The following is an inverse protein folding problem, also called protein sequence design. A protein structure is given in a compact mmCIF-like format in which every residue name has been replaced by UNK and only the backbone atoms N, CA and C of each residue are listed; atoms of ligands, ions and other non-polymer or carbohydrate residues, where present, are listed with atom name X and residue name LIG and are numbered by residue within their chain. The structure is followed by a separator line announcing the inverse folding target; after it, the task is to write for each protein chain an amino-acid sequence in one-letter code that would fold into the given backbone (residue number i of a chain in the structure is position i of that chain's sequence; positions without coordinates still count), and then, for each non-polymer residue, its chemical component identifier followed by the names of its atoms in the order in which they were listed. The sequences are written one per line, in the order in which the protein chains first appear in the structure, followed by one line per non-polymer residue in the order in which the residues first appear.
data_IF_844779033970
#
_entry.id   IF_844779033970
#
_cell.length_a   1.000
_cell.length_b   1.000
_cell.length_c   1.000
_cell.angle_alpha   90.00
_cell.angle_beta   90.00
_cell.angle_gamma   90.00
#
_symmetry.space_group_name_H-M   'P 1'
#
loop_
_entity.id
_entity.type
_entity.pdbx_description
1 polymer ?
#
# COMPACT_ATOMS: atom_id res chain seq x y z
N UNK A 1 -9.23 -9.20 -22.39
CA UNK A 1 -10.30 -10.11 -21.55
C UNK A 1 -10.24 -11.36 -21.92
N UNK A 2 -9.17 -12.07 -22.37
CA UNK A 2 -9.52 -13.78 -22.51
C UNK A 2 -9.70 -14.76 -21.60
N UNK A 3 -9.12 -14.15 -20.18
CA UNK A 3 -9.69 -15.38 -19.18
C UNK A 3 -10.90 -15.21 -18.72
N UNK A 4 -12.22 -14.03 -19.17
CA UNK A 4 -13.65 -14.23 -18.87
C UNK A 4 -14.46 -14.81 -19.26
N UNK A 5 -13.78 -15.16 -20.60
CA UNK A 5 -14.90 -15.74 -21.42
C UNK A 5 -14.92 -17.53 -21.54
N UNK A 6 -13.41 -17.93 -21.16
CA UNK A 6 -13.54 -19.49 -20.80
C UNK A 6 -14.26 -19.80 -19.83
N UNK A 7 -14.37 -18.69 -18.60
CA UNK A 7 -15.26 -19.03 -16.84
C UNK A 7 -17.15 -18.69 -17.36
N UNK A 8 -17.20 -17.68 -18.21
CA UNK A 8 -18.47 -17.45 -18.42
C UNK A 8 -19.16 -18.15 -19.54
N UNK A 9 -18.62 -19.31 -20.60
CA UNK A 9 -19.23 -20.16 -21.07
C UNK A 9 -19.43 -21.07 -20.45
N UNK A 10 -19.04 -21.87 -19.62
CA UNK A 10 -19.90 -23.01 -18.53
C UNK A 10 -21.33 -22.26 -17.92
N UNK A 11 -21.24 -20.85 -17.57
CA UNK A 11 -22.33 -20.03 -16.81
C UNK A 11 -23.50 -20.11 -17.86
N UNK A 12 -22.72 -19.29 -19.16
CA UNK A 12 -23.77 -19.27 -20.35
C UNK A 12 -24.54 -20.32 -21.15
N UNK A 13 -24.05 -21.26 -20.59
CA UNK A 13 -24.16 -22.41 -21.36
C UNK A 13 -25.28 -23.14 -20.66
N UNK A 14 -25.00 -23.34 -19.26
CA UNK A 14 -25.53 -23.63 -18.24
C UNK A 14 -26.93 -23.08 -17.71
N UNK A 15 -27.44 -21.69 -18.04
CA UNK A 15 -28.49 -20.58 -18.38
C UNK A 15 -28.80 -21.02 -19.64
N UNK A 16 -29.83 -21.83 -19.66
CA UNK A 16 -30.39 -22.16 -21.05
C UNK A 16 -31.63 -20.78 -21.72
N UNK A 17 -30.86 -20.59 -23.15
CA UNK A 17 -31.55 -19.87 -23.94
C UNK A 17 -32.73 -18.65 -23.42
N UNK A 18 -33.84 -19.39 -22.90
CA UNK A 18 -35.32 -19.40 -22.40
C UNK A 18 -35.79 -19.02 -21.42
N UNK A 19 -34.62 -18.61 -19.83
CA UNK A 19 -35.02 -18.08 -18.97
C UNK A 19 -34.75 -16.33 -18.72
N UNK A 20 -34.96 -15.47 -19.49
CA UNK A 20 -34.03 -14.02 -18.81
C UNK A 20 -34.65 -13.85 -17.25
N UNK A 21 -33.64 -14.72 -16.22
CA UNK A 21 -33.97 -14.53 -14.97
C UNK A 21 -32.96 -13.57 -15.09
N UNK A 22 -33.40 -12.24 -14.56
CA UNK A 22 -32.25 -11.53 -14.07
C UNK A 22 -31.03 -12.09 -13.12
N UNK A 23 -29.76 -12.08 -13.93
CA UNK A 23 -28.48 -12.74 -13.03
C UNK A 23 -28.48 -12.47 -11.54
N UNK A 24 -28.94 -13.14 -10.73
CA UNK A 24 -28.75 -12.94 -9.49
C UNK A 24 -27.65 -12.69 -8.70
N UNK A 25 -27.30 -11.52 -8.86
CA UNK A 25 -26.22 -10.82 -8.65
C UNK A 25 -25.99 -11.17 -6.65
N UNK A 26 -27.07 -11.91 -6.18
CA UNK A 26 -26.76 -12.23 -4.91
C UNK A 26 -26.46 -13.73 -4.84
N UNK A 27 -26.91 -14.29 -5.17
CA UNK A 27 -26.17 -16.16 -5.32
C UNK A 27 -24.76 -15.88 -5.58
N UNK A 28 -24.14 -14.67 -6.36
CA UNK A 28 -22.68 -14.79 -6.77
C UNK A 28 -22.08 -13.65 -6.03
N UNK A 29 -22.86 -13.14 -5.00
CA UNK A 29 -21.83 -12.26 -3.90
C UNK A 29 -21.14 -12.87 -3.31
N UNK A 30 -19.83 -12.45 -2.93
CA UNK A 30 -18.42 -13.09 -2.33
C UNK A 30 -19.33 -13.31 -0.93
N UNK A 31 -19.37 -13.98 -0.17
CA UNK A 31 -19.52 -14.31 1.22
C UNK A 31 -18.84 -13.07 1.82
N UNK A 32 -19.46 -12.39 2.56
CA UNK A 32 -18.83 -11.05 2.80
C UNK A 32 -18.50 -12.03 4.87
N UNK A 33 -17.49 -11.67 5.43
CA UNK A 33 -17.31 -12.35 6.67
C UNK A 33 -18.15 -12.10 7.60
N UNK A 34 -18.84 -12.77 8.39
CA UNK A 34 -19.62 -12.96 9.73
C UNK A 34 -18.86 -12.35 10.46
N UNK A 35 -19.55 -11.63 11.22
CA UNK A 35 -19.25 -10.97 12.52
C UNK A 35 -18.72 -11.96 13.53
N UNK A 36 -17.71 -12.07 14.37
CA UNK A 36 -17.52 -13.63 15.10
C UNK A 36 -17.90 -12.46 16.32
N UNK A 37 -17.97 -11.22 16.85
CA UNK A 37 -19.10 -10.85 17.78
C UNK A 37 -20.30 -11.54 18.18
N UNK A 38 -20.61 -11.95 19.53
CA UNK A 38 -21.66 -12.02 20.35
C UNK A 38 -21.41 -11.17 21.36
N UNK A 39 -22.48 -11.27 22.15
CA UNK A 39 -22.94 -10.37 23.49
C UNK A 39 -22.15 -11.20 24.31
N UNK A 40 -21.18 -10.74 25.34
CA UNK A 40 -20.23 -11.28 26.31
C UNK A 40 -20.77 -11.30 27.78
N UNK A 41 -21.20 -12.19 27.89
CA UNK A 41 -21.58 -11.96 29.81
C UNK A 41 -20.52 -10.89 30.48
N UNK A 42 -20.96 -10.70 31.37
CA UNK A 42 -19.89 -9.50 32.18
C UNK A 42 -18.73 -10.58 32.75
N UNK A 43 -17.61 -9.65 33.19
CA UNK A 43 -16.65 -10.80 33.69
C UNK A 43 -17.33 -10.94 35.01
N UNK A 44 -16.86 -12.28 35.21
CA UNK A 44 -17.65 -12.74 36.68
C UNK A 44 -16.57 -12.37 38.01
N UNK A 45 -17.83 -11.61 38.61
CA UNK A 45 -16.67 -11.56 39.94
C UNK A 45 -16.22 -12.88 40.72
N UNK A 46 -15.10 -12.46 41.38
CA UNK A 46 -14.72 -14.03 42.47
C UNK A 46 -14.23 -13.77 43.74
N UNK A 47 -15.90 -12.07 43.87
CA UNK A 47 -15.33 -12.44 45.74
C UNK A 47 -16.99 -13.13 45.51
N UNK A 48 -16.64 -14.23 46.69
CA UNK A 48 -17.48 -15.39 47.20
C UNK A 48 -18.91 -14.83 47.56
N UNK A 49 -18.83 -13.57 48.63
CA UNK A 49 -20.19 -12.75 49.14
C UNK A 49 -20.78 -12.79 48.20
N UNK A 50 -20.80 -12.69 46.60
CA UNK A 50 -21.98 -12.58 45.37
C UNK A 50 -22.36 -13.90 45.25
N UNK A 51 -22.18 -14.65 45.88
CA UNK A 51 -22.23 -16.09 44.96
C UNK A 51 -22.81 -16.84 46.37
N UNK A 52 -24.27 -17.83 46.24
CA UNK A 52 -24.85 -18.47 47.33
C UNK A 52 -23.72 -19.97 46.87
N UNK A 53 -23.34 -20.25 46.21
CA UNK A 53 -22.63 -21.73 45.62
C UNK A 53 -21.22 -20.71 45.13
N UNK A 54 -20.62 -22.33 44.58
CA UNK A 54 -18.69 -22.10 44.28
C UNK A 54 -19.78 -21.51 42.67
N UNK A 55 -18.62 -20.70 42.38
CA UNK A 55 -18.82 -20.21 40.56
C UNK A 55 -18.67 -21.06 40.00
N UNK A 56 -17.74 -22.32 40.21
CA UNK A 56 -17.28 -23.84 39.21
C UNK A 56 -18.85 -24.27 39.11
N UNK A 57 -19.95 -24.41 40.44
CA UNK A 57 -20.92 -25.33 39.71
C UNK A 57 -22.20 -24.56 38.92
N UNK A 58 -21.86 -22.92 38.53
CA UNK A 58 -23.03 -22.42 38.25
C UNK A 58 -23.09 -22.88 36.64
N UNK A 59 -24.12 -23.33 36.40
CA UNK A 59 -24.60 -24.25 34.82
C UNK A 59 -23.89 -22.95 33.54
N UNK A 60 -23.65 -21.64 34.00
CA UNK A 60 -22.93 -20.74 32.95
C UNK A 60 -21.84 -20.34 33.73
N UNK A 61 -20.69 -20.77 34.23
CA UNK A 61 -19.64 -20.59 34.61
C UNK A 61 -18.55 -20.35 33.41
N UNK A 62 -17.23 -19.32 33.25
CA UNK A 62 -16.52 -19.21 33.06
C UNK A 62 -15.72 -20.52 32.22
N UNK A 63 -15.25 -21.60 33.21
CA UNK A 63 -14.86 -23.06 32.49
C UNK A 63 -15.89 -23.66 31.71
N UNK A 64 -17.06 -24.16 32.13
CA UNK A 64 -18.00 -24.67 31.91
C UNK A 64 -18.99 -24.19 30.14
N UNK A 65 -18.42 -23.12 30.02
CA UNK A 65 -18.96 -21.79 28.99
C UNK A 65 -18.01 -21.18 28.43
N UNK A 66 -16.90 -21.36 27.90
CA UNK A 66 -15.93 -20.11 28.15
C UNK A 66 -16.26 -19.24 26.26
N UNK A 67 -16.80 -19.91 25.61
CA UNK A 67 -17.66 -19.12 24.76
C UNK A 67 -18.18 -18.01 24.65
N UNK A 68 -19.13 -18.00 25.89
CA UNK A 68 -19.73 -16.73 26.39
C UNK A 68 -19.27 -15.60 27.31
N UNK A 69 -17.80 -15.97 27.62
CA UNK A 69 -17.14 -14.94 28.62
C UNK A 69 -15.89 -15.00 27.49
N UNK A 70 -15.51 -15.03 26.16
CA UNK A 70 -14.53 -14.97 25.21
C UNK A 70 -14.60 -13.51 24.56
N UNK A 71 -14.09 -12.88 24.78
CA UNK A 71 -14.38 -11.16 24.05
C UNK A 71 -13.88 -11.48 22.32
N UNK A 72 -15.08 -11.78 21.61
CA UNK A 72 -14.76 -11.85 19.92
C UNK A 72 -14.24 -10.53 19.55
N UNK A 73 -13.71 -10.54 18.87
CA UNK A 73 -13.10 -8.66 17.64
C UNK A 73 -14.40 -8.94 16.86
N UNK A 74 -14.57 -7.08 17.50
CA UNK A 74 -15.78 -6.34 16.23
C UNK A 74 -15.67 -6.50 14.72
N UNK A 75 -16.17 -6.18 14.19
CA UNK A 75 -15.68 -5.95 12.78
C UNK A 75 -15.12 -4.76 12.73
N UNK A 76 -13.72 -4.74 11.71
CA UNK A 76 -12.70 -3.37 11.76
C UNK A 76 -13.49 -2.05 11.75
N UNK A 77 -13.30 -1.09 11.53
CA UNK A 77 -14.18 0.04 11.70
C UNK A 77 -13.70 0.49 10.32
N UNK A 78 -14.29 1.15 8.99
CA UNK A 78 -14.29 1.82 8.37
C UNK A 78 -14.34 3.15 8.11
N UNK A 79 -13.51 3.86 7.03
CA UNK A 79 -12.79 4.99 6.94
C UNK A 79 -14.77 5.87 6.41
N UNK A 80 -15.47 4.91 5.58
CA UNK A 80 -16.72 5.83 5.58
C UNK A 80 -18.27 4.23 5.71
N UNK A 81 -18.90 4.67 6.12
CA UNK A 81 -20.12 3.66 6.37
C UNK A 81 -21.13 4.95 5.99
N UNK A 82 -22.16 4.19 4.73
CA UNK A 82 -23.17 4.41 4.75
C UNK A 82 -24.49 4.97 5.93
N UNK A 83 -25.07 5.98 5.82
CA UNK A 83 -26.17 6.22 7.06
C UNK A 83 -26.90 4.80 7.37
N UNK A 84 -27.22 4.07 5.69
CA UNK A 84 -28.27 3.21 6.15
C UNK A 84 -27.67 1.79 6.80
N UNK A 85 -26.23 1.75 6.80
CA UNK A 85 -25.77 0.22 7.28
C UNK A 85 -26.02 -0.01 7.87
N UNK A 86 -27.87 -0.68 8.40
CA UNK A 86 -27.92 -2.25 9.48
C UNK A 86 -26.87 -3.21 9.82
N UNK A 87 -26.93 -3.80 11.08
CA UNK A 87 -26.76 -4.64 11.01
C UNK A 87 -27.67 -6.37 10.06
N UNK A 88 -26.55 -6.87 10.12
CA UNK A 88 -27.78 -8.43 9.47
C UNK A 88 -28.81 -8.76 10.44
N UNK A 89 -29.58 -9.56 9.83
CA UNK A 89 -30.53 -10.48 10.75
C UNK A 89 -29.57 -11.39 10.82
N UNK A 90 -29.86 -11.49 12.54
CA UNK A 90 -28.66 -12.83 13.14
C UNK A 90 -27.13 -12.62 13.51
N UNK A 91 -27.25 -11.16 13.10
CA UNK A 91 -25.63 -10.58 13.30
C UNK A 91 -25.33 -9.22 14.90
N UNK A 92 -25.17 -9.41 15.60
CA UNK A 92 -24.98 -8.47 16.39
C UNK A 92 -24.03 -7.52 16.49
N UNK A 93 -23.19 -7.53 15.53
CA UNK A 93 -22.19 -6.45 15.32
C UNK A 93 -22.60 -5.47 14.00
N UNK A 94 -22.68 -4.03 14.20
CA UNK A 94 -22.53 -3.11 13.14
C UNK A 94 -22.02 -2.95 12.80
N UNK A 95 -21.46 -2.39 11.26
CA UNK A 95 -20.17 -1.51 11.20
C UNK A 95 -20.32 -0.64 11.74
N UNK A 96 -19.03 0.14 11.99
CA UNK A 96 -18.88 1.37 12.53
C UNK A 96 -17.71 1.92 12.03
N UNK A 97 -17.92 3.49 11.82
CA UNK A 97 -17.08 4.90 11.16
C UNK A 97 -15.81 4.39 12.00
N UNK A 98 -14.93 4.62 11.45
CA UNK A 98 -13.47 5.69 11.88
C UNK A 98 -13.40 6.58 12.92
N UNK A 99 -13.62 6.85 13.83
CA UNK A 99 -13.22 8.29 14.84
C UNK A 99 -12.14 8.65 13.83
N UNK A 100 -12.43 10.15 14.58
CA UNK A 100 -11.32 11.30 13.77
C UNK A 100 -9.76 10.41 13.80
N UNK A 101 -9.83 10.58 15.49
CA UNK A 101 -8.18 9.83 15.76
C UNK A 101 -7.81 8.70 14.96
N UNK A 102 -8.64 7.69 14.92
CA UNK A 102 -8.43 6.47 13.86
C UNK A 102 -8.13 6.75 12.12
N UNK A 103 -8.91 7.82 11.73
CA UNK A 103 -8.92 8.58 10.08
C UNK A 103 -7.68 9.09 10.52
N UNK A 104 -6.80 9.63 11.47
CA UNK A 104 -5.53 10.30 11.42
C UNK A 104 -4.50 9.33 11.63
N UNK A 105 -4.90 8.16 12.29
CA UNK A 105 -3.98 7.30 12.24
C UNK A 105 -3.74 6.45 10.62
N UNK A 106 -5.17 5.85 10.79
CA UNK A 106 -5.01 5.32 8.95
C UNK A 106 -4.74 6.42 7.78
N UNK A 107 -4.19 7.41 8.31
CA UNK A 107 -3.94 8.32 6.87
C UNK A 107 -2.29 8.36 7.28
N UNK A 108 -1.55 8.12 8.17
CA UNK A 108 -0.55 7.69 8.70
C UNK A 108 0.31 6.85 7.63
N UNK A 109 0.88 6.83 6.66
CA UNK A 109 2.04 5.52 5.77
C UNK A 109 2.70 5.03 7.01
N UNK A 110 3.62 5.33 7.89
CA UNK A 110 4.46 4.70 8.84
C UNK A 110 3.41 3.84 9.63
N UNK A 111 2.63 4.30 10.33
CA UNK A 111 1.78 3.73 11.10
C UNK A 111 1.43 2.23 10.44
N UNK A 112 0.72 2.79 9.37
CA UNK A 112 -0.10 1.66 8.22
C UNK A 112 1.00 0.73 8.14
N UNK A 113 1.99 0.93 7.43
CA UNK A 113 3.52 -0.05 7.47
C UNK A 113 3.39 -0.60 8.73
N UNK A 114 3.42 -0.51 9.88
CA UNK A 114 3.56 -1.16 11.19
C UNK A 114 2.76 -1.57 11.62
N UNK A 115 0.98 -1.52 10.90
CA UNK A 115 0.30 -1.83 11.53
C UNK A 115 -0.20 -3.38 10.78
N UNK A 116 0.61 -3.89 9.69
CA UNK A 116 0.82 -4.91 8.84
C UNK A 116 1.28 -6.15 9.32
N UNK A 117 0.16 -6.93 8.95
CA UNK A 117 0.76 -8.45 9.50
C UNK A 117 1.92 -8.74 9.86
N UNK A 118 2.78 -8.96 11.04
CA UNK A 118 3.65 -9.47 10.88
C UNK A 118 4.19 -11.12 10.24
N UNK A 119 5.62 -10.89 9.42
CA UNK A 119 5.93 -12.25 8.71
C UNK A 119 7.26 -12.37 9.34
N UNK A 120 7.76 -13.60 8.96
CA UNK A 120 8.95 -14.07 9.49
C UNK A 120 10.07 -13.43 8.34
N UNK A 121 11.18 -12.90 8.36
CA UNK A 121 11.75 -12.75 7.21
C UNK A 121 13.05 -13.91 7.24
N UNK A 122 12.72 -14.89 5.94
CA UNK A 122 13.65 -16.10 5.59
C UNK A 122 15.48 -15.38 5.95
N UNK A 123 15.93 -14.91 5.95
CA UNK A 123 17.11 -14.20 5.84
C UNK A 123 18.03 -14.14 7.52
N UNK A 124 17.05 -13.20 8.20
CA UNK A 124 17.55 -12.97 9.33
C UNK A 124 17.00 -13.65 10.58
N UNK A 125 15.33 -14.70 10.40
CA UNK A 125 15.09 -15.23 11.14
C UNK A 125 13.82 -14.03 12.08
N UNK A 126 14.00 -12.88 11.71
CA UNK A 126 13.46 -12.09 12.15
C UNK A 126 11.94 -11.52 11.91
N UNK A 127 11.38 -11.01 13.12
CA UNK A 127 9.32 -11.17 12.60
C UNK A 127 9.34 -9.36 12.45
N UNK A 128 8.88 -9.57 10.95
CA UNK A 128 8.81 -7.62 10.94
C UNK A 128 7.63 -8.02 10.03
N UNK A 129 6.89 -6.27 10.45
CA UNK A 129 5.32 -6.13 9.29
C UNK A 129 5.67 -6.62 8.06
N UNK A 130 4.99 -7.10 7.17
CA UNK A 130 4.48 -7.41 6.09
C UNK A 130 5.19 -6.20 4.86
N UNK A 131 4.99 -4.78 4.80
CA UNK A 131 5.36 -4.09 4.37
C UNK A 131 6.70 -3.57 3.96
N UNK A 132 7.92 -4.37 4.98
CA UNK A 132 8.95 -4.10 4.59
C UNK A 132 9.40 -5.07 4.49
N UNK A 133 8.63 -6.14 3.94
CA UNK A 133 9.10 -7.52 3.57
C UNK A 133 8.44 -7.44 1.87
N UNK A 134 9.63 -8.30 0.99
CA UNK A 134 9.61 -8.39 -0.55
C UNK A 134 8.51 -10.28 0.29
N UNK A 135 7.33 -10.32 -1.03
CA UNK A 135 7.12 -11.60 -1.14
C UNK A 135 8.11 -12.50 -2.28
N UNK A 136 8.38 -13.27 -1.75
CA UNK A 136 8.85 -14.43 -2.78
C UNK A 136 8.65 -15.78 -3.11
N UNK A 137 7.68 -15.97 -4.49
CA UNK A 137 7.06 -16.92 -4.55
C UNK A 137 7.98 -18.22 -5.41
N UNK A 138 8.16 -19.40 -5.40
CA UNK A 138 8.30 -20.50 -6.40
C UNK A 138 7.06 -20.66 -7.29
N UNK A 139 7.77 -20.33 -8.90
CA UNK A 139 6.56 -20.37 -9.72
C UNK A 139 7.32 -21.73 -10.31
N UNK A 140 6.54 -22.75 -10.69
CA UNK A 140 6.74 -24.13 -11.23
C UNK A 140 6.63 -23.44 -12.84
N UNK A 141 7.09 -24.08 -13.59
CA UNK A 141 7.97 -24.03 -14.47
C UNK A 141 6.57 -25.06 -15.50
N UNK A 142 6.27 -24.93 -16.26
CA UNK A 142 5.09 -26.02 -17.48
C UNK A 142 6.62 -26.84 -17.63
N UNK A 143 6.35 -28.00 -17.48
CA UNK A 143 7.23 -28.87 -18.00
C UNK A 143 6.40 -29.61 -19.17
N UNK A 144 6.79 -30.15 -20.12
CA UNK A 144 6.51 -30.31 -21.45
C UNK A 144 6.48 -32.14 -21.23
N UNK A 145 7.35 -32.85 -19.93
CA UNK A 145 7.53 -34.26 -20.11
C UNK A 145 7.22 -34.84 -18.48
N UNK A 146 5.98 -35.02 -18.63
CA UNK A 146 5.10 -35.65 -17.11
C UNK A 146 5.54 -36.98 -17.11
N UNK A 147 6.83 -37.12 -17.19
CA UNK A 147 7.52 -38.90 -17.51
C UNK A 147 8.46 -38.64 -16.23
N UNK A 148 8.88 -37.66 -15.95
CA UNK A 148 10.46 -37.85 -14.80
C UNK A 148 10.06 -38.03 -13.67
N UNK A 149 10.51 -38.73 -12.77
CA UNK A 149 10.62 -38.95 -11.33
C UNK A 149 11.04 -37.72 -10.58
N UNK A 150 11.90 -36.89 -11.57
CA UNK A 150 12.92 -35.61 -11.04
C UNK A 150 11.58 -34.56 -10.72
N UNK A 151 11.81 -34.00 -9.26
CA UNK A 151 10.72 -32.96 -9.11
C UNK A 151 10.78 -31.65 -10.26
N UNK A 152 9.61 -31.12 -10.49
CA UNK A 152 9.25 -29.84 -11.26
C UNK A 152 10.13 -29.18 -11.26
N UNK A 153 10.92 -28.36 -12.03
CA UNK A 153 11.96 -26.70 -11.83
C UNK A 153 10.92 -26.11 -11.83
N UNK A 154 11.34 -25.04 -10.41
CA UNK A 154 10.79 -23.79 -10.25
C UNK A 154 11.84 -23.01 -10.26
N UNK A 155 11.12 -21.47 -10.38
CA UNK A 155 12.11 -20.02 -10.93
C UNK A 155 11.26 -19.33 -9.12
N UNK A 156 12.31 -18.91 -8.92
CA UNK A 156 11.60 -17.92 -7.47
C UNK A 156 11.41 -16.76 -8.17
N UNK A 157 10.18 -15.81 -7.97
CA UNK A 157 9.68 -14.51 -8.41
C UNK A 157 9.16 -14.19 -7.45
N UNK A 158 9.38 -12.45 -7.58
CA UNK A 158 8.73 -11.59 -7.09
C UNK A 158 7.13 -12.10 -7.24
N UNK A 159 6.12 -12.07 -5.93
CA UNK A 159 4.61 -11.97 -5.82
C UNK A 159 3.95 -11.25 -4.95
N UNK A 160 3.04 -10.89 -5.52
CA UNK A 160 2.20 -9.63 -4.87
C UNK A 160 2.82 -8.36 -4.74
N UNK A 161 3.67 -8.10 -5.46
CA UNK A 161 4.47 -6.36 -5.41
C UNK A 161 3.48 -5.92 -6.53
N UNK A 162 2.80 -6.05 -7.37
CA UNK A 162 1.82 -5.23 -7.94
C UNK A 162 0.17 -5.00 -7.27
N UNK A 163 -0.36 -3.97 -7.83
CA UNK A 163 -1.58 -3.90 -6.85
C UNK A 163 -2.55 -4.90 -7.48
N UNK A 164 -3.48 -5.43 -6.46
CA UNK A 164 -4.20 -6.42 -6.81
C UNK A 164 -5.06 -6.42 -7.84
N UNK A 165 -5.81 -5.05 -8.43
CA UNK A 165 -5.95 -4.82 -9.79
C UNK A 165 -5.72 -5.36 -10.76
N UNK A 166 -4.45 -5.37 -10.70
CA UNK A 166 -3.65 -5.47 -12.05
C UNK A 166 -2.97 -7.12 -12.20
N UNK A 167 -2.67 -7.59 -11.29
CA UNK A 167 -1.80 -8.87 -11.10
C UNK A 167 -2.48 -9.21 -9.88
N UNK A 168 -3.21 -10.96 -9.83
CA UNK A 168 -3.54 -11.77 -8.83
C UNK A 168 -2.27 -12.62 -8.07
N UNK A 169 -2.51 -13.03 -7.15
CA UNK A 169 -1.03 -13.46 -6.52
C UNK A 169 -0.96 -14.94 -6.76
N UNK A 170 0.04 -15.08 -8.01
CA UNK A 170 0.30 -16.61 -7.94
C UNK A 170 0.45 -18.03 -7.39
N UNK A 171 0.97 -17.75 -5.83
CA UNK A 171 1.39 -18.75 -5.46
C UNK A 171 0.34 -18.92 -3.94
N UNK A 172 0.27 -19.69 -3.37
CA UNK A 172 -0.42 -19.23 -1.64
C UNK A 172 0.86 -19.97 -0.85
N UNK A 173 1.90 -20.53 -1.58
CA UNK A 173 3.60 -20.74 -0.72
C UNK A 173 4.27 -19.37 -1.05
N UNK A 174 4.94 -18.66 0.11
CA UNK A 174 6.02 -17.55 -0.23
C UNK A 174 6.71 -17.83 0.91
N UNK A 175 8.09 -17.30 0.89
CA UNK A 175 9.21 -16.84 1.48
C UNK A 175 9.56 -15.25 1.58
N UNK A 176 9.49 -14.80 2.55
CA UNK A 176 9.13 -13.32 2.55
C UNK A 176 11.08 -12.68 3.18
N UNK A 177 11.05 -12.01 2.31
CA UNK A 177 12.47 -11.35 2.57
C UNK A 177 12.83 -10.12 3.34
N UNK A 178 13.96 -9.26 3.60
CA UNK A 178 13.21 -7.75 3.94
C UNK A 178 13.82 -6.80 2.61
N UNK A 179 12.67 -5.54 2.56
CA UNK A 179 12.41 -5.04 1.54
C UNK A 179 14.44 -4.00 1.19
N UNK A 180 15.17 -4.63 0.80
CA UNK A 180 16.43 -4.29 0.79
C UNK A 180 16.98 -4.69 -0.41
N UNK A 181 17.59 -4.11 -1.55
CA UNK A 181 18.05 -4.96 -2.84
C UNK A 181 19.77 -5.36 -2.18
N UNK A 182 20.28 -5.21 -1.13
CA UNK A 182 21.40 -5.85 -0.96
C UNK A 182 20.79 -7.60 -0.14
N UNK A 183 19.87 -7.24 -0.09
CA UNK A 183 19.39 -8.99 0.73
C UNK A 183 19.37 -9.71 -0.38
N UNK A 184 18.38 -9.29 -1.13
CA UNK A 184 18.13 -9.56 -2.87
C UNK A 184 19.38 -10.84 -3.46
N UNK A 185 20.67 -9.32 -3.40
CA UNK A 185 21.90 -9.66 -4.12
C UNK A 185 22.57 -10.65 -3.56
N UNK A 186 22.66 -10.99 -2.06
CA UNK A 186 23.14 -12.01 -0.78
C UNK A 186 22.41 -13.33 -1.41
N UNK A 187 20.85 -13.43 -1.70
CA UNK A 187 20.05 -14.24 -1.89
C UNK A 187 20.93 -15.08 -3.46
N UNK A 188 20.89 -13.91 -4.61
CA UNK A 188 21.12 -14.22 -5.87
C UNK A 188 23.07 -15.32 -5.59
N UNK A 189 23.97 -14.15 -5.28
CA UNK A 189 25.10 -14.84 -4.68
C UNK A 189 24.81 -16.40 -4.24
N UNK A 190 24.46 -15.97 -2.83
CA UNK A 190 24.76 -17.16 -2.31
C UNK A 190 24.02 -18.41 -2.32
N UNK A 191 22.52 -18.58 -3.38
CA UNK A 191 21.63 -19.09 -3.80
C UNK A 191 20.85 -20.41 -3.02
N UNK A 192 20.61 -19.57 -2.25
CA UNK A 192 20.45 -20.32 -0.91
C UNK A 192 19.26 -19.46 -0.29
N UNK A 193 18.32 -20.20 0.10
CA UNK A 193 17.19 -19.66 0.98
C UNK A 193 16.80 -20.51 1.53
N UNK A 194 16.99 -20.05 3.36
CA UNK A 194 16.29 -21.18 4.44
C UNK A 194 14.74 -21.50 3.80
N UNK A 195 14.25 -22.61 3.99
CA UNK A 195 12.95 -23.34 3.54
C UNK A 195 12.14 -23.04 2.23
N UNK A 196 13.08 -22.86 1.43
CA UNK A 196 12.88 -23.20 -0.21
C UNK A 196 13.43 -24.58 -0.28
N UNK A 197 13.27 -24.99 -1.07
CA UNK A 197 13.34 -26.76 -1.78
C UNK A 197 14.60 -25.93 -2.71
N UNK A 198 15.61 -27.37 -2.40
CA UNK A 198 16.96 -27.42 -3.47
C UNK A 198 16.67 -27.31 -4.91
N UNK A 199 15.62 -27.18 -4.99
CA UNK A 199 15.48 -27.53 -6.88
C UNK A 199 14.50 -26.39 -7.30
N UNK A 200 14.87 -24.93 -6.47
CA UNK A 200 14.23 -23.68 -7.28
C UNK A 200 15.60 -22.83 -7.55
N UNK A 201 15.72 -22.48 -9.17
CA UNK A 201 16.10 -21.59 -9.67
C UNK A 201 15.93 -20.10 -9.22
N UNK A 202 17.06 -19.54 -8.79
CA UNK A 202 16.94 -18.26 -8.84
C UNK A 202 17.51 -16.86 -9.98
N UNK A 203 17.04 -16.26 -10.32
CA UNK A 203 17.00 -15.67 -11.70
C UNK A 203 18.29 -14.08 -11.38
N UNK A 204 19.66 -13.90 -12.25
CA UNK A 204 20.13 -13.15 -11.61
C UNK A 204 19.96 -12.32 -11.73
N UNK A 205 19.11 -11.43 -12.38
CA UNK A 205 18.15 -10.42 -12.60
C UNK A 205 17.23 -9.81 -11.36
N UNK A 206 16.97 -10.75 -10.61
CA UNK A 206 15.38 -10.63 -9.54
C UNK A 206 15.87 -9.63 -9.11
N UNK A 207 16.82 -8.64 -8.42
CA UNK A 207 16.80 -7.47 -8.03
C UNK A 207 16.65 -6.46 -8.64
N UNK A 208 16.71 -6.45 -10.01
CA UNK A 208 16.53 -5.49 -11.45
C UNK A 208 15.12 -5.71 -11.35
N UNK A 209 14.36 -7.13 -11.15
CA UNK A 209 13.12 -6.95 -11.12
C UNK A 209 12.27 -7.11 -10.33
N UNK A 210 12.76 -6.98 -8.96
CA UNK A 210 11.81 -6.16 -8.04
C UNK A 210 11.80 -4.97 -8.08
N UNK A 211 13.00 -4.09 -8.69
CA UNK A 211 13.26 -2.81 -7.87
C UNK A 211 12.33 -2.27 -9.34
N UNK A 212 11.64 -2.86 -10.54
CA UNK A 212 10.85 -2.72 -11.40
C UNK A 212 9.65 -2.55 -10.98
N UNK A 213 9.07 -3.62 -10.39
CA UNK A 213 7.90 -3.99 -9.96
C UNK A 213 7.47 -3.49 -8.86
N UNK A 214 8.08 -2.67 -7.91
CA UNK A 214 8.21 -2.06 -6.49
C UNK A 214 7.86 -0.57 -7.37
N UNK A 215 8.44 0.13 -8.40
CA UNK A 215 8.37 1.27 -9.38
C UNK A 215 6.75 1.21 -9.54
N UNK A 216 6.47 0.36 -10.86
CA UNK A 216 5.59 -0.54 -11.12
C UNK A 216 3.97 -0.20 -10.10
N UNK A 217 4.02 -0.44 -8.69
CA UNK A 217 3.15 -0.40 -8.19
C UNK A 217 2.93 1.09 -7.43
N UNK A 218 4.17 1.52 -7.40
CA UNK A 218 3.83 3.24 -7.15
C UNK A 218 2.76 4.05 -8.00
N UNK A 219 2.68 3.65 -9.61
CA UNK A 219 2.24 3.94 -10.92
C UNK A 219 0.70 3.74 -10.71
N UNK A 220 0.70 2.00 -10.57
CA UNK A 220 -0.78 1.34 -10.19
C UNK A 220 -1.29 1.87 -9.17
N UNK A 221 -0.47 2.56 -7.67
CA UNK A 221 -1.57 3.17 -6.61
C UNK A 221 -2.20 4.19 -7.22
N UNK A 222 -1.11 4.93 -7.59
CA UNK A 222 -1.71 6.72 -7.97
C UNK A 222 -2.73 6.47 -8.76
N UNK A 223 -2.75 5.20 -10.31
CA UNK A 223 -3.98 5.00 -10.77
C UNK A 223 -5.49 4.65 -10.62
N UNK A 224 -5.04 3.88 -9.06
CA UNK A 224 -6.41 3.31 -8.76
C UNK A 224 -6.30 4.57 -7.59
N UNK A 225 -6.11 5.71 -6.89
CA UNK A 225 -6.23 6.65 -6.42
C UNK A 225 -6.97 7.49 -7.01
N UNK A 226 -6.39 7.92 -7.98
CA UNK A 226 -7.23 8.63 -9.35
C UNK A 226 -8.31 8.58 -9.38
N UNK A 227 -8.44 7.34 -9.91
CA UNK A 227 -9.67 7.09 -10.56
C UNK A 227 -11.15 6.63 -9.19
N UNK A 228 -10.44 6.69 -7.84
CA UNK A 228 -11.19 7.02 -6.36
C UNK A 228 -11.47 8.48 -6.39
N UNK A 229 -10.59 9.13 -7.04
CA UNK A 229 -10.64 10.85 -6.56
C UNK A 229 -12.20 11.36 -7.43
N UNK A 230 -11.98 10.86 -8.75
CA UNK A 230 -12.85 10.87 -9.73
C UNK A 230 -14.59 11.11 -9.70
N UNK A 231 -14.64 10.16 -8.54
CA UNK A 231 -16.24 9.63 -8.26
C UNK A 231 -15.94 10.85 -7.01
N UNK A 232 -15.21 11.50 -6.42
CA UNK A 232 -15.66 12.42 -5.41
C UNK A 232 -16.54 13.27 -5.65
N UNK A 233 -17.42 14.17 -4.65
CA UNK A 233 -17.66 15.48 -3.95
C UNK A 233 -16.55 16.00 -5.25
N UNK A 234 -16.40 17.22 -5.64
CA UNK A 234 -15.70 18.27 -6.09
C UNK A 234 -15.52 19.18 -4.71
N UNK A 235 -16.49 19.11 -4.10
CA UNK A 235 -15.84 20.14 -3.04
C UNK A 235 -15.51 20.25 -2.06
N UNK A 236 -15.09 18.49 -1.75
CA UNK A 236 -14.62 17.83 -0.75
C UNK A 236 -13.08 17.82 -1.12
N UNK A 237 -12.84 17.87 -2.32
CA UNK A 237 -11.39 17.72 -3.07
C UNK A 237 -11.11 19.33 -2.94
N UNK A 238 -11.27 20.03 -3.15
CA UNK A 238 -11.44 21.59 -3.31
C UNK A 238 -10.88 22.17 -1.91
N UNK A 239 -11.34 21.45 -0.87
CA UNK A 239 -11.48 21.79 0.67
C UNK A 239 -10.01 21.24 1.23
N UNK A 240 -9.77 20.22 1.24
CA UNK A 240 -8.45 19.10 0.56
C UNK A 240 -7.76 18.46 -0.48
N UNK A 241 -6.68 19.18 -0.97
CA UNK A 241 -6.61 18.78 -2.24
C UNK A 241 -5.23 17.32 -1.98
N UNK A 242 -5.47 16.17 -2.31
CA UNK A 242 -4.45 15.15 -1.74
C UNK A 242 -3.22 15.01 -2.73
N UNK A 243 -3.46 15.65 -3.67
CA UNK A 243 -1.96 16.06 -4.78
C UNK A 243 -2.78 17.29 -4.86
N UNK A 244 -1.18 18.13 -4.63
CA UNK A 244 -1.25 19.84 -5.29
C UNK A 244 0.23 19.85 -5.86
N UNK A 245 -0.26 20.67 -7.24
CA UNK A 245 1.38 21.08 -7.42
C UNK A 245 1.80 22.50 -6.64
N UNK A 246 3.33 22.65 -5.89
CA UNK A 246 3.52 23.87 -5.23
C UNK A 246 3.99 24.86 -6.10
N UNK A 247 3.85 26.13 -5.27
CA UNK A 247 4.06 27.28 -6.41
C UNK A 247 5.32 27.56 -6.58
N UNK A 248 6.15 28.16 -7.15
CA UNK A 248 7.70 28.55 -7.05
C UNK A 248 8.40 28.94 -6.19
N UNK A 249 7.17 29.56 -5.03
CA UNK A 249 7.56 30.48 -3.92
C UNK A 249 8.06 29.16 -3.13
N UNK A 250 6.92 28.25 -2.62
CA UNK A 250 6.84 27.12 -1.81
C UNK A 250 8.15 26.43 -2.08
N UNK A 251 8.25 26.12 -3.73
CA UNK A 251 9.64 25.21 -3.89
C UNK A 251 10.96 25.84 -3.25
N UNK A 252 11.10 27.10 -3.25
CA UNK A 252 11.99 27.71 -2.94
C UNK A 252 12.48 27.74 -1.78
N UNK A 253 11.22 28.11 -0.69
CA UNK A 253 11.05 27.59 0.46
C UNK A 253 11.52 26.47 1.39
N UNK A 254 11.31 25.26 -0.18
CA UNK A 254 11.51 24.04 0.76
C UNK A 254 13.10 23.80 0.35
N UNK A 255 13.73 24.13 -0.96
CA UNK A 255 15.33 23.92 -0.88
C UNK A 255 16.12 25.09 -0.25
N UNK A 256 15.56 26.07 0.03
CA UNK A 256 16.58 27.07 0.92
C UNK A 256 16.34 26.70 2.64
N UNK A 257 14.91 25.73 3.04
CA UNK A 257 15.18 25.97 4.73
C UNK A 257 15.42 24.14 4.89
N UNK A 258 15.59 23.17 3.41
CA UNK A 258 15.79 21.55 3.86
C UNK A 258 14.62 21.84 4.68
N UNK A 259 13.43 22.10 5.33
CA UNK A 259 12.22 21.76 5.63
C UNK A 259 10.74 21.64 5.25
N UNK A 260 9.97 20.69 5.07
CA UNK A 260 8.71 20.79 4.34
C UNK A 260 7.89 21.35 5.48
N UNK A 261 6.84 22.65 5.33
CA UNK A 261 6.32 23.46 6.13
C UNK A 261 5.13 22.82 6.30
N UNK A 262 4.43 22.01 5.46
CA UNK A 262 2.75 21.45 5.66
C UNK A 262 3.29 20.34 6.82
N UNK A 263 2.46 20.28 7.64
CA UNK A 263 2.25 19.29 8.70
C UNK A 263 1.57 17.98 8.14
N UNK A 264 0.57 18.25 7.06
CA UNK A 264 -0.13 16.70 6.11
C UNK A 264 0.64 16.33 5.37
N UNK A 265 2.05 16.57 5.00
CA UNK A 265 2.92 16.09 3.94
C UNK A 265 3.31 14.70 4.48
N UNK A 266 2.67 14.00 3.31
CA UNK A 266 3.71 12.76 3.39
C UNK A 266 4.89 12.19 2.28
N UNK A 267 4.98 13.07 1.05
CA UNK A 267 5.82 12.97 0.36
C UNK A 267 5.93 13.99 -0.50
N UNK A 268 6.92 14.56 -0.83
CA UNK A 268 7.21 15.28 -1.91
C UNK A 268 7.57 14.99 -3.45
N UNK A 269 7.48 15.26 -4.86
CA UNK A 269 7.71 14.24 -5.90
C UNK A 269 8.35 15.62 -6.75
N UNK A 270 9.66 15.46 -7.44
CA UNK A 270 10.23 16.32 -8.31
C UNK A 270 9.46 15.63 -9.49
N UNK A 271 9.03 16.69 -10.52
CA UNK A 271 8.97 16.02 -11.68
C UNK A 271 9.72 16.75 -12.87
N UNK A 272 10.73 16.07 -13.22
CA UNK A 272 11.46 16.38 -14.78
C UNK A 272 10.58 16.42 -15.76
N UNK A 273 10.30 17.79 -16.48
CA UNK A 273 9.69 17.73 -17.87
C UNK A 273 10.31 16.87 -18.66
N UNK A 274 9.04 16.00 -19.87
CA UNK A 274 9.50 15.18 -20.44
C UNK A 274 8.83 15.41 -21.62
N UNK A 275 9.40 15.04 -22.67
CA UNK A 275 9.10 15.45 -24.12
C UNK A 275 7.60 14.86 -24.54
N UNK A 276 6.72 15.07 -24.99
CA UNK A 276 5.10 14.70 -25.12
C UNK A 276 5.31 13.12 -26.27
N UNK A 277 6.32 13.58 -26.82
CA UNK A 277 6.42 12.15 -27.36
C UNK A 277 6.73 10.97 -27.10
N UNK A 278 6.99 10.86 -25.85
CA UNK A 278 7.85 9.28 -25.12
C UNK A 278 5.71 8.66 -24.73
N UNK A 279 6.06 7.30 -25.50
CA UNK A 279 4.60 6.43 -25.23
C UNK A 279 4.91 6.21 -23.56
N UNK A 280 3.37 6.22 -22.76
CA UNK A 280 3.66 5.85 -21.45
C UNK A 280 3.43 4.81 -21.70
N UNK A 281 3.89 3.82 -20.67
CA UNK A 281 3.81 2.18 -20.02
C UNK A 281 4.25 2.37 -19.05
N UNK A 282 2.94 1.18 -18.66
CA UNK A 282 2.62 0.34 -17.84
C UNK A 282 3.04 -1.20 -17.50
N UNK A 283 4.05 -1.59 -18.74
CA UNK A 283 4.14 -3.11 -18.19
C UNK A 283 4.96 -3.74 -17.27
N UNK A 284 4.50 -4.53 -16.92
CA UNK A 284 5.41 -5.63 -15.70
C UNK A 284 6.46 -6.20 -16.77
N UNK A 285 6.33 -6.58 -17.87
CA UNK A 285 7.51 -6.77 -18.40
C UNK A 285 8.92 -6.02 -18.49
N UNK A 286 10.02 -6.59 -18.69
CA UNK A 286 11.32 -5.82 -18.92
C UNK A 286 11.08 -4.61 -19.83
N UNK A 287 11.42 -3.26 -19.66
CA UNK A 287 11.60 -2.41 -20.12
C UNK A 287 12.55 -2.28 -21.03
N UNK A 288 12.83 -1.60 -22.15
CA UNK A 288 13.93 -1.99 -22.78
C UNK A 288 15.11 -0.82 -22.50
N UNK A 289 16.35 -1.37 -22.61
CA UNK A 289 17.77 -0.74 -21.75
C UNK A 289 17.80 0.79 -22.60
N UNK A 290 16.86 1.63 -21.87
CA UNK A 290 17.41 2.85 -22.30
C UNK A 290 18.81 3.78 -21.74
N UNK A 291 19.53 4.39 -22.70
CA UNK A 291 20.80 4.61 -22.48
C UNK A 291 21.26 5.79 -21.30
N UNK A 292 19.92 6.56 -20.64
CA UNK A 292 20.00 7.52 -19.69
C UNK A 292 19.69 6.20 -18.27
N UNK A 293 19.34 5.35 -18.38
CA UNK A 293 19.61 4.13 -17.01
C UNK A 293 20.18 4.23 -16.12
N UNK A 294 21.61 4.45 -16.85
CA UNK A 294 23.14 4.19 -16.12
C UNK A 294 23.41 5.45 -15.37
N UNK A 295 23.06 6.98 -15.99
CA UNK A 295 23.39 8.26 -15.14
C UNK A 295 22.14 8.37 -14.40
N UNK A 296 20.78 7.99 -13.75
CA UNK A 296 19.97 8.24 -13.56
C UNK A 296 19.68 6.73 -11.97
N UNK A 297 20.79 5.81 -11.88
CA UNK A 297 20.89 5.10 -11.39
C UNK A 297 22.26 5.41 -10.03
N UNK A 298 22.98 6.73 -10.39
CA UNK A 298 23.69 7.46 -9.45
C UNK A 298 22.95 8.71 -8.48
N UNK A 299 21.97 8.75 -8.81
CA UNK A 299 20.90 9.64 -8.00
C UNK A 299 20.36 8.89 -7.12
N UNK A 300 20.52 10.03 -5.57
CA UNK A 300 19.61 9.07 -4.33
C UNK A 300 18.09 8.90 -4.94
N UNK A 301 17.63 8.20 -4.47
CA UNK A 301 16.33 7.96 -4.63
C UNK A 301 15.47 8.65 -3.78
N UNK A 302 15.36 9.21 -2.38
CA UNK A 302 14.26 10.36 -1.84
C UNK A 302 15.63 11.00 -1.10
N UNK A 303 15.39 12.33 -0.67
CA UNK A 303 16.07 12.72 0.57
C UNK A 303 14.90 13.21 1.53
N UNK A 304 15.47 12.80 2.88
CA UNK A 304 14.59 13.22 4.29
C UNK A 304 14.88 14.74 4.86
N UNK A 305 13.74 14.99 4.71
CA UNK A 305 13.59 16.53 5.01
C UNK A 305 12.90 16.68 6.60
N UNK A 306 12.96 16.94 7.51
CA UNK A 306 11.94 17.54 8.58
C UNK A 306 11.04 17.94 8.27
N UNK A 307 9.90 17.63 8.60
CA UNK A 307 8.44 18.08 8.81
C UNK A 307 8.64 19.29 9.80
N UNK A 308 8.23 20.31 8.92
CA UNK A 308 8.18 21.77 10.12
C UNK A 308 7.62 21.35 11.70
N UNK A 309 8.51 21.74 12.60
CA UNK A 309 8.17 21.32 14.00
C UNK A 309 6.45 22.13 14.56
N UNK A 310 5.99 22.89 14.17
CA UNK A 310 4.87 23.23 14.26
C UNK A 310 3.57 22.44 14.30
N UNK A 311 4.31 20.90 15.11
CA UNK A 311 3.22 19.47 15.73
C UNK A 311 2.45 20.86 17.08
N UNK A 312 0.85 20.70 17.66
CA UNK A 312 0.40 21.25 18.41
C UNK A 312 0.92 20.09 19.56
N UNK A 313 1.79 19.13 19.52
CA UNK A 313 1.72 18.72 21.10
C UNK A 313 1.91 19.66 21.75
N UNK A 314 1.64 19.59 23.29
CA UNK A 314 1.61 20.15 24.23
C UNK A 314 3.90 20.43 24.48
N UNK A 315 4.02 21.64 24.80
CA UNK A 315 5.10 22.34 25.27
C UNK A 315 5.66 20.99 25.80
N UNK A 316 4.89 20.28 27.43
CA UNK A 316 5.59 19.61 28.17
C UNK A 316 5.79 17.86 27.92
N UNK A 317 5.88 17.68 26.92
CA UNK A 317 5.64 16.48 26.21
C UNK A 317 7.27 15.68 26.84
N UNK A 318 7.98 15.77 27.54
CA UNK A 318 9.36 15.19 28.31
C UNK A 318 9.70 14.11 27.28
N UNK A 319 9.27 13.52 25.61
CA UNK A 319 9.81 12.80 25.47
C UNK A 319 10.23 13.70 23.53
N UNK A 320 9.84 14.88 23.86
CA UNK A 320 10.38 15.78 22.37
C UNK A 320 11.58 15.76 22.11
N UNK A 321 12.81 15.84 23.05
CA UNK A 321 13.90 15.37 22.88
C UNK A 321 14.94 13.95 22.11
N UNK A 322 14.01 13.14 22.52
CA UNK A 322 14.02 11.88 22.46
C UNK A 322 13.95 11.21 21.39
N UNK A 323 12.44 11.54 20.61
CA UNK A 323 12.00 10.89 19.31
C UNK A 323 12.55 11.73 18.12
N UNK A 324 13.26 11.35 17.00
CA UNK A 324 13.49 12.01 16.12
C UNK A 324 12.40 12.84 15.38
N UNK A 325 12.90 14.24 15.10
CA UNK A 325 11.15 14.67 14.04
C UNK A 325 11.10 14.10 12.83
N UNK A 326 9.67 14.30 12.87
CA UNK A 326 8.85 13.57 11.66
C UNK A 326 9.58 14.07 10.46
N UNK A 327 9.66 12.53 9.43
CA UNK A 327 10.87 13.50 8.47
C UNK A 327 9.98 12.80 6.84
N UNK A 328 10.20 13.97 6.21
CA UNK A 328 8.95 14.17 4.84
C UNK A 328 9.99 13.14 3.98
N UNK A 329 9.58 12.33 2.94
CA UNK A 329 10.34 11.96 1.72
C UNK A 329 10.44 13.11 0.67
N UNK A 330 11.61 13.64 0.09
CA UNK A 330 11.80 14.49 -1.07
C UNK A 330 11.68 13.61 -2.52
N UNK A 331 10.88 12.97 -3.09
CA UNK A 331 11.62 12.44 -4.23
C UNK A 331 11.92 12.84 -5.77
N UNK A 332 12.86 12.52 -5.91
CA UNK A 332 13.40 12.72 -7.67
C UNK A 332 12.98 11.93 -8.83
N UNK A 333 11.61 12.16 -9.67
CA UNK A 333 11.37 11.64 -10.20
C UNK A 333 12.51 10.68 -11.28
N UNK A 334 13.75 11.19 -11.42
CA UNK A 334 14.52 10.94 -12.62
C UNK A 334 15.47 9.39 -11.84
N UNK A 335 15.67 9.76 -10.40
CA UNK A 335 16.07 8.73 -9.64
C UNK A 335 14.88 7.64 -9.88
N UNK A 336 13.67 7.84 -9.16
CA UNK A 336 12.30 6.97 -8.57
C UNK A 336 11.88 6.78 -9.83
N UNK A 337 12.55 6.70 -11.13
CA UNK A 337 11.49 6.12 -12.16
C UNK A 337 13.10 6.24 -13.65
N UNK A 338 13.48 5.74 -13.38
CA UNK A 338 15.09 5.74 -14.73
C UNK A 338 14.42 5.33 -15.93
N UNK A 339 13.10 4.69 -16.63
CA UNK A 339 12.98 4.64 -17.05
C UNK A 339 12.24 5.93 -18.36
N UNK A 340 12.18 6.33 -19.49
CA UNK A 340 11.48 7.69 -19.43
C UNK A 340 9.89 7.55 -19.94
N UNK A 341 9.66 5.85 -20.24
CA UNK A 341 8.34 5.32 -20.07
C UNK A 341 7.30 5.44 -19.37
N UNK A 342 8.09 5.29 -17.90
CA UNK A 342 7.77 5.29 -16.96
C UNK A 342 7.61 6.63 -15.77
N UNK A 343 8.24 7.52 -16.35
CA UNK A 343 8.05 8.88 -16.23
C UNK A 343 7.03 9.35 -16.96
N UNK A 344 6.69 9.22 -18.17
CA UNK A 344 5.64 10.12 -18.77
C UNK A 344 4.24 9.46 -18.37
N UNK A 345 4.12 8.24 -17.75
CA UNK A 345 3.30 8.02 -17.19
C UNK A 345 2.90 8.35 -15.74
N UNK A 346 3.86 8.61 -14.83
CA UNK A 346 4.29 9.62 -13.84
C UNK A 346 3.43 10.75 -14.28
N UNK A 347 3.89 11.78 -15.10
CA UNK A 347 3.79 13.11 -15.06
C UNK A 347 2.31 13.03 -15.60
N UNK A 348 1.82 12.39 -16.67
CA UNK A 348 0.37 12.29 -17.16
C UNK A 348 -0.46 12.02 -15.96
N UNK A 349 -0.27 11.31 -15.32
CA UNK A 349 -1.05 11.05 -13.85
C UNK A 349 -1.32 11.66 -12.76
N UNK A 350 -0.10 12.52 -12.20
CA UNK A 350 0.00 14.02 -11.97
C UNK A 350 -0.27 15.05 -12.49
N UNK A 351 -0.72 15.30 -13.96
CA UNK A 351 -1.39 15.86 -14.87
C UNK A 351 -2.89 15.73 -14.39
N UNK A 352 -3.47 14.73 -14.57
CA UNK A 352 -4.72 14.24 -14.57
C UNK A 352 -5.06 14.63 -12.69
N UNK A 353 -4.48 14.16 -12.32
CA UNK A 353 -4.55 14.80 -10.36
C UNK A 353 -4.48 16.29 -10.57
N UNK A 354 -3.97 16.89 -11.17
CA UNK A 354 -4.44 18.45 -11.02
C UNK A 354 -5.26 18.94 -11.91
N UNK A 355 -5.68 18.21 -13.10
CA UNK A 355 -6.90 18.52 -14.04
C UNK A 355 -8.04 18.50 -12.70
N UNK A 356 -8.57 17.42 -12.04
CA UNK A 356 -9.02 17.30 -11.23
C UNK A 356 -9.53 18.23 -10.04
N UNK A 357 -8.35 18.50 -9.86
CA UNK A 357 -8.02 20.19 -8.28
C UNK A 357 -8.65 21.07 -9.51
N UNK A 358 -8.52 21.57 -10.15
CA UNK A 358 -8.30 22.97 -11.33
C UNK A 358 -10.32 22.72 -11.42
N UNK A 359 -10.58 21.38 -11.34
CA UNK A 359 -11.99 21.27 -11.96
C UNK A 359 -12.93 21.27 -10.94
N UNK A 360 -12.53 21.23 -9.53
CA UNK A 360 -13.00 21.10 -8.71
C UNK A 360 -12.88 22.88 -8.03
N UNK A 361 -12.29 23.22 -8.57
CA UNK A 361 -11.80 24.73 -8.35
C UNK A 361 -12.40 25.98 -8.85
N UNK A 362 -12.97 25.28 -10.50
CA UNK A 362 -13.36 26.13 -11.25
C UNK A 362 -14.85 26.42 -11.22
N UNK A 363 -15.28 26.28 -10.31
CA UNK A 363 -16.30 26.99 -9.52
C UNK A 363 -16.54 27.41 -8.80
N UNK A 364 -15.30 28.10 -8.67
CA UNK A 364 -15.68 29.52 -7.69
C UNK A 364 -15.40 30.56 -8.65
N UNK A 365 -14.89 30.61 -9.68
CA UNK A 365 -14.99 32.36 -10.50
C UNK A 365 -14.40 33.61 -10.02
N UNK A 366 -13.43 33.02 -9.52
CA UNK A 366 -12.07 34.21 -8.85
C UNK A 366 -11.55 34.14 -10.32
N UNK A 367 -11.10 35.28 -10.67
CA UNK A 367 -10.44 35.26 -12.03
C UNK A 367 -8.88 35.72 -11.60
N UNK A 368 -8.62 35.34 -10.29
CA UNK A 368 -7.03 35.65 -9.98
C UNK A 368 -6.26 34.98 -10.69
N UNK A 369 -5.20 35.97 -10.80
CA UNK A 369 -3.86 35.32 -11.65
C UNK A 369 -3.29 34.20 -11.08
N UNK A 370 -3.40 33.22 -12.17
CA UNK A 370 -2.57 31.61 -11.53
C UNK A 370 -1.18 31.74 -10.63
N UNK A 371 -1.07 31.46 -9.86
CA UNK A 371 0.45 31.28 -9.11
C UNK A 371 0.98 31.04 -10.54
N UNK A 372 2.49 31.24 -9.96
CA UNK A 372 3.65 30.11 -11.22
C UNK A 372 3.69 29.11 -9.98
N UNK A 373 3.58 27.74 -11.04
CA UNK A 373 3.86 26.59 -10.49
C UNK A 373 5.31 25.99 -10.35
N UNK A 374 5.53 25.73 -9.46
CA UNK A 374 7.10 24.45 -9.85
C UNK A 374 6.80 23.03 -10.81
N UNK A 375 7.67 22.37 -10.82
CA UNK A 375 7.45 21.02 -11.21
C UNK A 375 7.47 20.12 -10.41
N UNK A 376 7.17 20.56 -9.02
CA UNK A 376 7.19 19.44 -7.65
C UNK A 376 5.90 19.84 -7.20
N UNK A 377 5.54 18.18 -6.65
CA UNK A 377 4.03 17.89 -6.17
C UNK A 377 3.81 17.21 -4.56
N UNK A 378 3.13 17.90 -3.87
CA UNK A 378 2.95 17.97 -2.56
C UNK A 378 1.73 16.60 -2.33
N UNK A 379 2.37 15.77 -1.60
CA UNK A 379 1.27 14.60 -1.58
C UNK A 379 0.94 14.77 -0.02
N UNK A 380 -0.56 15.25 0.35
CA UNK A 380 -0.88 15.52 1.42
C UNK A 380 -1.88 14.24 2.44
N UNK A 381 -1.82 13.67 3.37
CA UNK A 381 -2.45 12.74 4.01
C UNK A 381 -3.03 12.83 5.32
N UNK A 382 -4.08 13.01 5.60
CA UNK A 382 -4.62 13.53 6.62
C UNK A 382 -6.66 12.81 6.61
N UNK A 383 -6.78 12.89 7.86
CA UNK A 383 -8.20 12.55 8.29
C UNK A 383 -9.36 12.63 7.42
N UNK A 384 -9.44 13.50 6.50
CA UNK A 384 -10.60 14.13 5.46
C UNK A 384 -10.03 14.06 4.48
N UNK A 385 -8.41 13.65 3.86
CA UNK A 385 -8.16 13.45 3.04
C UNK A 385 -8.41 12.01 2.46
N UNK A 386 -8.36 10.86 4.25
CA UNK A 386 -8.45 9.61 3.59
C UNK A 386 -10.30 9.13 3.65
N UNK A 387 -11.23 9.99 3.65
CA UNK A 387 -12.24 10.29 3.14
C UNK A 387 -12.61 10.15 1.53
N UNK A 388 -11.59 11.17 1.40
CA UNK A 388 -11.62 11.00 -0.40
C UNK A 388 -10.94 9.61 -1.12
N UNK A 389 -10.33 9.46 -0.50
CA UNK A 389 -9.34 7.93 -1.23
C UNK A 389 -7.78 7.85 -0.24
N UNK A 390 -7.31 5.79 -0.87
CA UNK A 390 -6.14 6.34 0.17
C UNK A 390 -5.02 6.38 -0.23
N UNK A 391 -4.66 7.70 -0.35
CA UNK A 391 -3.32 7.90 -0.47
C UNK A 391 -2.13 7.21 -0.11
N UNK A 392 -2.61 6.53 1.36
CA UNK A 392 -1.60 6.01 1.99
C UNK A 392 -0.99 4.63 1.14
N UNK A 393 -1.91 4.11 0.27
CA UNK A 393 -0.96 3.16 -0.67
C UNK A 393 -0.11 3.51 -1.25
N UNK A 394 -0.28 5.09 -2.11
CA UNK A 394 0.85 5.26 -2.71
C UNK A 394 1.78 5.97 -1.62
N UNK A 395 1.56 6.65 -1.00
CA UNK A 395 2.97 6.66 0.28
C UNK A 395 3.51 5.13 0.56
N UNK A 396 2.46 4.07 1.15
CA UNK A 396 3.78 3.25 1.09
C UNK A 396 4.19 2.36 0.38
N UNK A 397 4.09 2.35 -1.01
CA UNK A 397 4.45 2.48 -2.26
C UNK A 397 5.82 2.65 -2.64
N UNK A 398 5.70 4.37 -2.36
CA UNK A 398 6.75 5.00 -2.54
C UNK A 398 8.01 4.66 -1.11
N UNK A 399 7.40 4.86 -0.11
CA UNK A 399 8.52 4.41 0.93
C UNK A 399 9.45 2.82 0.78
N UNK A 400 8.60 1.68 -0.03
CA UNK A 400 8.91 0.62 -0.20
C UNK A 400 10.42 0.96 -1.40
N UNK A 401 9.94 1.51 -2.58
CA UNK A 401 10.93 1.73 -3.30
C UNK A 401 12.68 2.24 -2.74
N UNK A 402 12.11 3.55 -1.60
CA UNK A 402 13.23 4.43 -0.98
C UNK A 402 13.81 3.21 -0.30
N UNK A 403 12.78 1.79 0.42
CA UNK A 403 13.75 1.07 1.28
C UNK A 403 14.54 0.04 0.68
N UNK A 404 13.82 -0.27 -0.48
CA UNK A 404 14.42 -1.30 -1.64
C UNK A 404 15.94 -0.24 -2.06
N UNK A 405 15.85 1.02 -2.21
CA UNK A 405 17.00 1.47 -3.40
C UNK A 405 17.99 2.29 -2.45
N UNK A 406 17.52 2.62 -0.63
CA UNK A 406 18.47 3.32 -0.26
C UNK A 406 19.68 2.26 0.45
N UNK A 407 20.21 1.46 0.25
CA UNK A 407 21.14 0.56 0.56
C UNK A 407 22.52 0.41 -0.36
N UNK A 408 21.77 0.85 -2.26
CA UNK A 408 23.01 0.94 -3.09
C UNK A 408 23.73 2.56 -2.72
N UNK A 409 23.18 3.56 -2.31
CA UNK A 409 23.79 4.85 -1.61
C UNK A 409 24.98 4.63 -1.21
N UNK A 410 24.95 3.67 -0.08
CA UNK A 410 25.97 3.91 0.94
C UNK A 410 27.03 2.70 0.41
N UNK A 411 27.39 2.12 -0.01
CA UNK A 411 28.47 1.37 -1.12
C UNK A 411 29.41 2.43 -1.91
N UNK A 412 28.61 3.01 -2.17
CA UNK A 412 29.34 4.52 -3.15
C UNK A 412 30.28 5.33 -2.72
N UNK A 413 29.37 5.46 -1.24
CA UNK A 413 29.80 6.59 -0.79
C UNK A 413 31.01 5.95 0.72
N UNK A 414 31.37 4.86 1.00
CA UNK A 414 32.02 4.17 1.74
C UNK A 414 33.19 4.43 0.71
N UNK A 415 34.90 4.83 0.89
CA UNK A 415 36.05 4.73 0.67
C UNK A 415 36.47 2.96 0.60
N UNK A 416 36.59 2.74 -0.74
CA UNK A 416 37.43 1.65 -1.03
C UNK A 416 39.34 1.65 -0.04
N UNK A 417 38.92 1.03 0.95
CA UNK A 417 40.57 1.05 1.64
C UNK A 417 41.51 -0.27 1.08
#
# INVERSE_FOLDING_TARGET
MPRLLPRLAPVLHAHSRNAFDPFDFAKYRPRRPKSLHGPTLPSPSFDPKLYSQSVLLQSENPVAAPDKYLRRKTLPPRVYVPKDAHKRAGEYDMPRQMTREERKWWSSPYLRMLTSPPRICALSGSLLPSDFLLRLSPLRLDSTEPTSTKPVPSILVPDGLQHPKFTARRSNRSVHVVCSRQAISLIVENNKLEHIPFYVTIPPNLASHVSHLLRLRVLQELEVFLTHLEAKPKRDIAANPPIRRLSKDEWKNIEEQRTIPQQDAAAVITVSPISPDVEPSMSPSPLPQDPDVELNHSLTVANMYPASRYSDLPSNFQYRDVLPSAKVPLYDSLALFPHKSQRAVLWRLLGQAQSIYENALGHRGESGVLPEYSDAYLLCSNSDIARLGDLVGVATALWRVYMYERDNDREKNTPKF
#
